data_IF_393798017276
#
_entry.id   IF_393798017276
#
_cell.length_a   1.000
_cell.length_b   1.000
_cell.length_c   1.000
_cell.angle_alpha   90.00
_cell.angle_beta   90.00
_cell.angle_gamma   90.00
#
_symmetry.space_group_name_H-M   'P 1'
#
loop_
_entity.id
_entity.type
_entity.pdbx_description
1 polymer ?
#
# COMPACT_ATOMS: atom_id res chain seq x y z
N UNK A 1 -54.59 -16.65 39.54
CA UNK A 1 -53.15 -16.03 40.35
C UNK A 1 -52.10 -16.59 39.43
N UNK A 2 -51.85 -15.68 38.22
CA UNK A 2 -50.87 -16.73 37.18
C UNK A 2 -49.34 -15.97 37.99
N UNK A 3 -48.65 -16.90 38.66
CA UNK A 3 -47.01 -16.73 39.15
C UNK A 3 -46.31 -16.17 37.90
N UNK A 4 -45.46 -15.44 37.48
CA UNK A 4 -44.82 -15.02 36.82
C UNK A 4 -43.47 -15.30 37.21
N UNK A 5 -43.05 -15.92 37.52
CA UNK A 5 -41.12 -16.61 37.61
C UNK A 5 -40.39 -15.07 37.14
N UNK A 6 -40.11 -14.48 37.70
CA UNK A 6 -38.75 -13.56 37.45
C UNK A 6 -37.67 -14.27 37.86
N UNK A 7 -37.13 -14.63 36.16
CA UNK A 7 -35.51 -15.18 36.43
C UNK A 7 -34.68 -13.72 36.68
N UNK A 8 -33.76 -14.70 37.69
CA UNK A 8 -32.65 -13.62 38.16
C UNK A 8 -31.99 -12.78 37.25
N UNK A 9 -31.51 -11.98 36.08
CA UNK A 9 -30.47 -11.89 35.28
C UNK A 9 -29.34 -12.28 36.28
N UNK A 10 -28.67 -12.85 35.54
CA UNK A 10 -27.00 -13.07 36.27
C UNK A 10 -26.05 -11.56 35.32
N UNK A 11 -25.83 -11.25 36.05
CA UNK A 11 -24.41 -9.96 35.73
C UNK A 11 -23.38 -10.92 35.15
N UNK A 12 -22.48 -10.23 34.48
CA UNK A 12 -20.86 -10.77 34.14
C UNK A 12 -20.41 -10.04 35.65
N UNK A 13 -19.22 -10.66 35.95
CA UNK A 13 -18.25 -10.50 37.49
C UNK A 13 -16.65 -9.37 36.67
N UNK A 14 -16.62 -8.78 37.53
CA UNK A 14 -15.47 -7.78 36.97
C UNK A 14 -14.20 -8.33 36.77
N UNK A 15 -14.00 -9.44 37.40
CA UNK A 15 -12.80 -10.30 37.57
C UNK A 15 -12.93 -10.79 36.09
N UNK A 16 -13.99 -11.50 35.46
CA UNK A 16 -14.54 -12.15 34.29
C UNK A 16 -13.98 -11.06 33.10
N UNK A 17 -14.45 -9.50 33.17
CA UNK A 17 -14.14 -8.73 32.71
C UNK A 17 -12.55 -8.30 32.44
N UNK A 18 -12.24 -8.64 33.25
CA UNK A 18 -10.50 -8.22 33.51
C UNK A 18 -9.67 -9.06 32.99
N UNK A 19 -10.21 -10.88 33.04
CA UNK A 19 -9.48 -12.15 31.85
C UNK A 19 -9.70 -11.69 30.75
N UNK A 20 -10.91 -11.21 30.55
CA UNK A 20 -11.23 -11.15 28.97
C UNK A 20 -10.46 -9.83 28.46
N UNK A 21 -10.47 -8.92 28.92
CA UNK A 21 -9.73 -7.48 28.40
C UNK A 21 -7.82 -8.24 28.39
N UNK A 22 -7.31 -9.34 29.58
CA UNK A 22 -6.16 -9.49 29.47
C UNK A 22 -6.25 -10.46 27.89
N UNK A 23 -6.93 -11.02 27.83
CA UNK A 23 -7.05 -12.36 26.52
C UNK A 23 -7.03 -11.68 25.56
N UNK A 24 -7.80 -10.24 24.98
CA UNK A 24 -7.38 -9.71 24.20
C UNK A 24 -6.49 -8.53 24.10
N UNK A 25 -5.70 -8.71 25.12
CA UNK A 25 -4.51 -7.70 24.75
C UNK A 25 -3.29 -8.78 24.37
N UNK A 26 -3.21 -9.94 25.22
CA UNK A 26 -2.48 -10.80 24.64
C UNK A 26 -2.41 -10.68 23.13
N UNK A 27 -3.79 -11.15 22.33
CA UNK A 27 -4.15 -11.24 20.85
C UNK A 27 -3.58 -10.09 20.30
N UNK A 28 -4.20 -9.12 20.84
CA UNK A 28 -3.57 -7.49 19.71
C UNK A 28 -2.51 -7.75 19.33
N UNK A 29 -1.49 -7.88 20.61
CA UNK A 29 0.26 -7.67 20.40
C UNK A 29 0.49 -8.17 19.66
N UNK A 30 0.06 -9.51 18.89
CA UNK A 30 0.89 -10.75 17.76
C UNK A 30 -0.36 -10.30 16.33
N UNK A 31 -1.49 -9.57 16.70
CA UNK A 31 -2.53 -9.70 15.21
C UNK A 31 -2.37 -8.21 15.13
N UNK A 32 -1.91 -7.28 15.40
CA UNK A 32 -1.76 -6.02 15.11
C UNK A 32 -0.20 -5.50 14.43
N UNK A 33 0.62 -6.00 14.37
CA UNK A 33 1.73 -5.65 13.59
C UNK A 33 1.85 -6.39 12.12
N UNK A 34 1.03 -7.99 12.16
CA UNK A 34 0.54 -8.55 10.94
C UNK A 34 -0.51 -8.26 10.18
N UNK A 35 -1.41 -7.61 11.07
CA UNK A 35 -2.17 -6.16 9.97
C UNK A 35 -1.86 -5.67 9.26
N UNK A 36 -0.81 -4.48 10.39
CA UNK A 36 -0.26 -3.28 9.48
C UNK A 36 0.51 -4.10 8.16
N UNK A 37 1.43 -5.19 8.39
CA UNK A 37 2.01 -5.39 7.08
C UNK A 37 1.37 -5.87 6.07
N UNK A 38 -0.17 -6.42 6.39
CA UNK A 38 -0.76 -7.17 5.28
C UNK A 38 -1.25 -5.84 4.20
N UNK A 39 -1.76 -4.20 5.27
CA UNK A 39 -2.17 -3.11 4.98
C UNK A 39 -0.90 -2.65 4.19
N UNK A 40 0.72 -2.69 4.37
CA UNK A 40 1.36 -2.32 3.35
C UNK A 40 1.42 -2.80 1.98
N UNK A 41 1.42 -4.04 2.06
CA UNK A 41 1.37 -4.90 1.28
C UNK A 41 0.05 -4.23 -0.34
N UNK A 42 -0.57 -4.09 0.70
CA UNK A 42 -1.97 -3.46 0.09
C UNK A 42 -1.65 -2.35 -0.94
N UNK A 43 -0.63 -1.21 -0.57
CA UNK A 43 -0.60 -0.18 -0.64
C UNK A 43 0.76 -0.40 -1.78
N UNK A 44 1.48 -1.42 -1.69
CA UNK A 44 2.79 -1.62 -2.95
C UNK A 44 2.33 -2.03 -3.68
N UNK A 45 0.75 -2.86 -3.75
CA UNK A 45 0.03 -3.47 -5.04
C UNK A 45 -0.58 -2.21 -5.82
N UNK A 46 -1.04 -1.23 -4.88
CA UNK A 46 -1.63 -0.08 -5.76
C UNK A 46 -0.56 0.63 -6.02
N UNK A 47 0.85 1.14 -5.54
CA UNK A 47 1.75 1.27 -6.04
C UNK A 47 2.71 1.03 -7.46
N UNK A 48 2.69 -0.25 -7.45
CA UNK A 48 3.13 -1.44 -8.49
C UNK A 48 2.11 -0.69 -10.02
N UNK A 49 1.15 -0.98 -9.31
CA UNK A 49 -0.03 -1.05 -10.35
C UNK A 49 0.14 0.65 -11.27
N UNK A 50 0.08 1.49 -10.22
CA UNK A 50 -0.17 2.78 -10.96
C UNK A 50 1.62 3.16 -11.72
N UNK A 51 2.69 2.70 -11.14
CA UNK A 51 3.96 2.46 -12.22
C UNK A 51 3.44 2.22 -13.11
N UNK A 52 3.11 0.85 -13.42
CA UNK A 52 3.57 0.18 -14.59
C UNK A 52 2.27 1.10 -15.69
N UNK A 53 0.74 1.47 -14.95
CA UNK A 53 0.38 2.51 -16.09
C UNK A 53 1.15 4.06 -16.20
N UNK A 54 1.64 4.14 -15.43
CA UNK A 54 3.38 5.59 -16.04
C UNK A 54 3.62 4.76 -16.42
N UNK A 55 4.28 3.80 -16.58
CA UNK A 55 5.25 3.02 -17.78
C UNK A 55 4.61 2.81 -19.07
N UNK A 56 3.16 2.14 -18.92
CA UNK A 56 2.37 2.33 -20.37
C UNK A 56 2.19 3.91 -21.14
N UNK A 57 1.80 4.30 -19.84
CA UNK A 57 1.78 6.14 -20.54
C UNK A 57 2.91 6.76 -21.54
N UNK A 58 4.09 5.85 -20.77
CA UNK A 58 5.42 6.74 -21.76
C UNK A 58 5.65 5.99 -23.07
N UNK A 59 5.51 4.52 -22.67
CA UNK A 59 5.82 3.82 -23.95
C UNK A 59 4.73 4.51 -24.84
N UNK A 60 3.67 4.32 -24.66
CA UNK A 60 2.52 4.67 -25.65
C UNK A 60 2.97 6.24 -26.27
N UNK A 61 3.24 7.32 -25.72
CA UNK A 61 4.28 8.38 -25.98
C UNK A 61 5.00 8.73 -26.92
N UNK A 62 6.31 7.55 -26.59
CA UNK A 62 6.88 7.35 -27.50
C UNK A 62 6.60 6.54 -29.25
N UNK A 63 5.38 5.47 -28.69
CA UNK A 63 4.74 4.94 -30.12
C UNK A 63 4.62 6.20 -31.09
N UNK A 64 3.97 7.46 -30.26
CA UNK A 64 3.67 8.74 -31.41
C UNK A 64 4.46 9.60 -31.58
N UNK A 65 5.54 9.53 -30.35
CA UNK A 65 6.57 10.91 -30.75
C UNK A 65 8.08 10.71 -30.55
N UNK A 66 8.07 9.61 -31.00
CA UNK A 66 9.13 8.81 -31.14
C UNK A 66 10.55 9.16 -30.29
N UNK A 67 9.78 9.73 -28.56
CA UNK A 67 11.06 10.31 -27.57
C UNK A 67 10.14 9.99 -26.00
N UNK A 68 10.89 10.00 -25.29
CA UNK A 68 10.35 9.55 -23.70
C UNK A 68 10.34 11.33 -23.22
N UNK A 69 11.51 12.08 -23.80
CA UNK A 69 12.12 13.70 -23.38
C UNK A 69 11.02 14.34 -23.23
N UNK A 70 10.75 15.08 -22.33
CA UNK A 70 9.64 16.13 -22.06
C UNK A 70 8.22 15.50 -22.25
N UNK A 71 7.93 14.50 -22.41
CA UNK A 71 6.51 13.56 -21.85
C UNK A 71 6.22 13.58 -19.89
N UNK A 72 5.11 14.61 -19.91
CA UNK A 72 4.67 14.31 -18.76
C UNK A 72 3.71 13.29 -17.99
N UNK A 73 3.61 12.75 -16.70
CA UNK A 73 2.65 12.46 -16.13
C UNK A 73 1.19 12.79 -16.31
N UNK A 74 0.60 12.28 -16.61
CA UNK A 74 -1.00 12.75 -16.52
C UNK A 74 -1.16 12.93 -15.01
N UNK A 75 -1.82 13.89 -14.47
CA UNK A 75 -2.12 14.17 -12.95
C UNK A 75 -2.38 12.78 -11.93
N UNK A 76 -2.96 11.74 -12.56
CA UNK A 76 -3.49 10.66 -11.66
C UNK A 76 -2.72 9.95 -11.68
N UNK A 77 -1.75 9.71 -12.14
CA UNK A 77 -0.49 8.91 -12.05
C UNK A 77 0.73 9.43 -11.15
N UNK A 78 0.61 10.63 -10.61
CA UNK A 78 1.42 10.88 -9.83
C UNK A 78 1.31 10.83 -8.44
N UNK A 79 0.35 9.84 -8.07
CA UNK A 79 0.17 9.38 -6.68
C UNK A 79 -0.57 8.26 -6.79
N UNK A 80 -0.61 7.24 -6.07
CA UNK A 80 -1.30 6.32 -5.80
C UNK A 80 -1.51 6.17 -3.81
N UNK A 81 -2.75 5.49 -3.42
CA UNK A 81 -3.86 5.16 -4.34
C UNK A 81 -4.41 6.79 -4.93
N UNK A 82 -5.05 6.81 -6.49
CA UNK A 82 -5.65 7.82 -7.23
C UNK A 82 -6.62 8.83 -5.84
N UNK A 83 -7.39 8.07 -5.67
CA UNK A 83 -8.41 8.57 -4.32
C UNK A 83 -7.89 8.20 -3.00
N UNK A 84 -8.32 9.15 -2.28
CA UNK A 84 -8.20 9.02 -0.76
C UNK A 84 -7.07 9.62 -0.14
N UNK A 85 -6.13 8.86 0.85
CA UNK A 85 -4.86 9.56 1.08
C UNK A 85 -3.87 8.78 0.73
N UNK A 86 -3.09 10.25 0.40
CA UNK A 86 -1.64 9.32 -0.80
C UNK A 86 -0.69 8.80 0.25
N UNK A 87 -0.47 7.51 -0.59
CA UNK A 87 0.51 6.58 0.22
C UNK A 87 1.81 6.49 -0.13
N UNK A 88 2.12 6.52 -1.59
CA UNK A 88 3.38 6.82 -2.52
C UNK A 88 3.33 8.00 -3.68
N UNK A 89 3.97 8.73 -3.64
CA UNK A 89 4.09 9.69 -4.34
C UNK A 89 5.00 9.15 -5.99
N UNK A 90 4.45 9.17 -6.94
CA UNK A 90 5.23 8.63 -8.62
C UNK A 90 5.65 9.80 -9.25
N UNK A 91 6.47 9.95 -9.64
CA UNK A 91 7.71 10.51 -10.12
C UNK A 91 8.29 10.21 -11.06
N UNK A 92 8.66 10.57 -11.95
CA UNK A 92 9.90 10.49 -13.10
C UNK A 92 11.31 11.01 -12.27
N UNK A 93 12.37 10.23 -12.41
CA UNK A 93 13.69 10.17 -11.82
C UNK A 93 14.57 10.89 -13.01
N UNK A 94 14.28 9.35 -14.35
CA UNK A 94 15.37 9.95 -15.38
C UNK A 94 14.58 9.90 -16.23
N UNK A 95 14.54 10.62 -17.66
CA UNK A 95 14.55 10.58 -18.46
C UNK A 95 14.82 11.05 -19.64
N UNK A 96 15.30 10.72 -20.94
CA UNK A 96 16.06 10.80 -21.92
C UNK A 96 15.02 10.63 -23.42
N UNK A 97 15.80 10.45 -24.48
CA UNK A 97 15.00 9.77 -25.62
C UNK A 97 14.73 8.82 -25.78
N UNK A 98 15.09 7.61 -25.42
CA UNK A 98 15.55 6.08 -25.37
C UNK A 98 15.30 5.47 -24.00
N UNK A 99 14.98 6.25 -23.16
CA UNK A 99 15.24 5.56 -22.00
C UNK A 99 14.08 6.54 -20.66
N UNK A 100 13.75 5.89 -19.68
CA UNK A 100 13.01 6.38 -18.71
C UNK A 100 13.13 5.38 -17.14
N UNK A 101 13.59 6.17 -16.26
CA UNK A 101 13.01 5.27 -14.82
C UNK A 101 12.08 6.60 -14.49
N UNK A 102 10.75 5.30 -13.82
CA UNK A 102 9.72 6.15 -12.91
C UNK A 102 10.07 5.42 -11.47
N UNK A 103 9.69 6.15 -10.53
CA UNK A 103 9.74 5.87 -9.36
C UNK A 103 8.62 6.15 -8.52
N UNK A 104 7.98 4.88 -7.10
CA UNK A 104 7.30 5.62 -6.04
C UNK A 104 7.85 5.46 -4.90
N UNK A 105 7.95 6.74 -4.37
CA UNK A 105 7.98 6.89 -3.19
C UNK A 105 7.48 6.61 -1.84
N UNK A 106 7.25 5.72 -1.30
CA UNK A 106 6.51 5.94 0.31
C UNK A 106 6.30 7.33 1.11
N UNK A 107 4.98 8.05 1.51
CA UNK A 107 4.80 8.69 2.71
C UNK A 107 4.57 8.20 3.94
N UNK A 108 5.31 6.83 3.90
CA UNK A 108 4.92 5.94 5.30
C UNK A 108 6.38 5.36 5.47
N UNK A 109 6.28 4.87 6.67
CA UNK A 109 7.41 4.06 7.17
C UNK A 109 7.45 2.20 6.12
N UNK A 110 8.23 2.21 5.55
CA UNK A 110 7.67 0.96 4.31
C UNK A 110 9.58 0.16 4.38
N UNK A 111 9.29 -1.10 4.70
CA UNK A 111 10.94 -1.83 4.70
C UNK A 111 11.13 -2.05 3.20
N UNK A 112 10.54 -1.69 2.35
CA UNK A 112 10.46 -1.77 0.85
C UNK A 112 11.06 -0.14 -0.11
N UNK A 113 10.76 0.78 1.08
CA UNK A 113 11.33 1.89 0.54
C UNK A 113 10.74 2.29 -0.59
N UNK A 114 11.57 2.95 -1.87
CA UNK A 114 10.98 3.83 -3.11
C UNK A 114 11.52 2.39 -4.03
N UNK A 115 10.12 2.05 -4.76
CA UNK A 115 10.03 1.37 -5.82
C UNK A 115 10.41 2.24 -7.10
N UNK A 116 10.86 1.60 -8.25
CA UNK A 116 11.67 1.96 -9.21
C UNK A 116 11.42 1.30 -10.56
N UNK A 117 11.11 1.39 -11.62
CA UNK A 117 11.12 0.43 -12.81
C UNK A 117 11.81 1.06 -13.80
N UNK A 118 12.03 1.02 -14.99
CA UNK A 118 12.57 1.12 -16.04
C UNK A 118 12.10 0.71 -17.09
N UNK A 119 12.25 1.58 -18.27
CA UNK A 119 11.85 1.50 -19.67
C UNK A 119 11.83 -0.10 -20.13
N UNK A 120 13.12 -0.55 -20.04
CA UNK A 120 13.33 -2.04 -20.19
C UNK A 120 13.06 -2.92 -19.22
N UNK A 121 11.77 -2.80 -18.21
CA UNK A 121 11.21 -3.70 -17.20
C UNK A 121 11.56 -3.69 -16.13
N UNK A 122 12.88 -3.03 -15.76
CA UNK A 122 13.96 -3.63 -14.53
C UNK A 122 13.48 -2.57 -13.96
N UNK A 123 13.02 -4.14 -12.72
CA UNK A 123 12.20 -3.65 -10.97
C UNK A 123 13.19 -2.95 -10.13
N UNK A 124 13.10 -2.41 -9.29
CA UNK A 124 13.93 -2.13 -8.33
C UNK A 124 13.58 -1.65 -7.14
N UNK A 125 13.85 -1.89 -5.91
CA UNK A 125 13.57 -1.68 -4.44
C UNK A 125 14.71 -0.69 -4.41
N UNK A 126 14.21 -0.46 -2.76
CA UNK A 126 15.50 0.48 -2.06
C UNK A 126 15.77 -0.75 -0.76
N UNK A 127 14.23 -1.48 -0.79
CA UNK A 127 14.70 -3.21 0.41
C UNK A 127 14.77 -4.35 -1.19
N UNK A 128 14.60 -5.25 -0.08
CA UNK A 128 14.57 -6.43 -0.88
C UNK A 128 13.87 -6.33 -2.11
N UNK A 129 14.27 -6.64 -3.70
CA UNK A 129 13.81 -6.25 -4.76
C UNK A 129 12.50 -7.35 -4.52
N UNK A 130 12.78 -8.80 -4.85
CA UNK A 130 12.30 -9.73 -5.25
C UNK A 130 10.95 -9.94 -3.81
N UNK A 131 11.39 -9.56 -2.62
CA UNK A 131 10.22 -9.60 -1.35
C UNK A 131 9.51 -8.45 -2.00
N UNK A 132 9.62 -7.00 -2.67
CA UNK A 132 9.05 -6.09 -2.79
C UNK A 132 8.16 -6.11 -4.21
N UNK A 133 8.58 -6.74 -5.01
CA UNK A 133 8.17 -6.57 -6.04
C UNK A 133 7.30 -7.94 -6.39
N UNK A 134 6.77 -9.13 -5.24
CA UNK A 134 6.56 -9.92 -5.09
C UNK A 134 4.42 -9.36 -5.02
#
# INVERSE_FOLDING_TARGET
MKQVIQQRARGFTLIELMIVVAVVGILAAFAYPSFVEFLKRGYRTDARAVLMEAAHTLQRSYSVKNTYAGVALPANLTRSPENGTQRYTISITSQTATDFQVQAVPNFADDCGTLTLTAAGVRGAAGDVDKCWK
#
